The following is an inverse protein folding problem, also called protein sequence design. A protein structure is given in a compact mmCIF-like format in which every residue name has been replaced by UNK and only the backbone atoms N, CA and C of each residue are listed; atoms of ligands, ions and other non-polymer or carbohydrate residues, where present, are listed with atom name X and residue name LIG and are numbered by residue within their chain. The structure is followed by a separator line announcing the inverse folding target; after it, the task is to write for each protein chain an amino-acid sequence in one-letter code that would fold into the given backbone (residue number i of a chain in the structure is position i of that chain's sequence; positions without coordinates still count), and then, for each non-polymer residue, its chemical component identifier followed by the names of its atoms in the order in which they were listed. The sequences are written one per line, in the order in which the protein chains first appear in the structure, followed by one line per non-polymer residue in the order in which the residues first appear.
data_IF_448675041714
#
_entry.id   IF_448675041714
#
_cell.length_a   1.000
_cell.length_b   1.000
_cell.length_c   1.000
_cell.angle_alpha   90.00
_cell.angle_beta   90.00
_cell.angle_gamma   90.00
#
_symmetry.space_group_name_H-M   'P 1'
#
loop_
_entity.id
_entity.type
_entity.pdbx_description
1 polymer ?
#
# COMPACT_ATOMS: atom_id res chain seq x y z
N UNK A 1 21.35 10.70 2.29
CA UNK A 1 19.89 9.74 2.98
C UNK A 1 18.78 10.01 1.79
N UNK A 2 18.30 9.30 0.69
CA UNK A 2 17.02 9.96 -0.13
C UNK A 2 15.77 9.94 1.15
N UNK A 3 14.63 10.74 -0.20
CA UNK A 3 14.02 10.92 1.08
C UNK A 3 12.89 9.83 1.18
N UNK A 4 12.84 8.91 -0.07
CA UNK A 4 12.47 7.54 -0.10
C UNK A 4 13.01 6.84 1.29
N UNK A 5 14.43 6.78 1.64
CA UNK A 5 14.85 5.87 3.05
C UNK A 5 14.00 7.16 4.17
N UNK A 6 14.06 8.16 4.05
CA UNK A 6 13.31 9.07 5.56
C UNK A 6 11.69 8.58 5.44
N UNK A 7 10.94 8.15 4.34
CA UNK A 7 9.96 7.66 4.41
C UNK A 7 9.65 6.46 4.57
N UNK A 8 10.67 5.69 4.62
CA UNK A 8 10.74 4.52 5.08
C UNK A 8 11.21 3.83 6.61
N UNK A 9 11.78 5.14 7.45
CA UNK A 9 12.23 5.10 8.82
C UNK A 9 10.70 5.96 9.56
N UNK A 10 10.24 6.82 9.17
CA UNK A 10 8.95 7.53 9.47
C UNK A 10 7.78 6.99 9.76
N UNK A 11 7.27 5.82 9.27
CA UNK A 11 6.25 5.07 9.70
C UNK A 11 5.03 5.57 9.99
N UNK A 12 4.54 5.50 10.90
CA UNK A 12 3.01 6.03 11.17
C UNK A 12 3.12 7.66 11.67
N UNK A 13 4.76 8.28 11.63
CA UNK A 13 4.75 9.81 11.29
C UNK A 13 4.49 10.29 10.30
N UNK A 14 4.14 9.69 8.97
CA UNK A 14 4.08 9.96 7.55
C UNK A 14 2.42 10.24 7.43
N UNK A 15 2.77 11.73 7.57
CA UNK A 15 1.03 12.75 6.81
C UNK A 15 0.59 11.61 5.39
N UNK A 16 -0.31 12.83 5.95
CA UNK A 16 -1.76 11.56 4.51
C UNK A 16 -0.77 11.89 3.59
N UNK A 17 -0.35 12.64 3.26
CA UNK A 17 -0.12 13.27 1.83
C UNK A 17 0.96 12.82 1.04
N UNK A 18 2.16 12.50 2.32
CA UNK A 18 3.36 11.74 2.04
C UNK A 18 3.37 10.43 1.82
N UNK A 19 2.29 9.52 2.79
CA UNK A 19 1.50 8.15 2.64
C UNK A 19 1.11 8.20 1.07
N UNK A 20 0.23 9.04 0.52
CA UNK A 20 -0.41 9.37 -0.69
C UNK A 20 0.78 9.17 -2.09
N UNK A 21 1.59 10.12 -1.54
CA UNK A 21 2.89 10.27 -2.82
C UNK A 21 3.56 8.97 -2.86
N UNK A 22 3.84 8.64 -1.52
CA UNK A 22 4.80 7.07 -0.83
C UNK A 22 3.87 6.04 -2.22
N UNK A 23 2.54 5.74 -2.20
CA UNK A 23 1.67 4.64 -2.66
C UNK A 23 2.10 4.78 -4.01
N UNK A 24 1.83 6.46 -4.66
CA UNK A 24 2.09 6.80 -5.84
C UNK A 24 3.52 6.23 -6.58
N UNK A 25 4.64 6.84 -5.65
CA UNK A 25 5.94 6.33 -5.89
C UNK A 25 6.21 4.47 -6.60
N UNK A 26 5.69 3.95 -5.11
CA UNK A 26 5.54 3.14 -5.24
C UNK A 26 5.32 1.86 -6.49
N UNK A 27 4.44 2.60 -6.58
CA UNK A 27 3.12 2.24 -8.17
C UNK A 27 3.98 1.99 -9.05
N UNK A 28 4.60 3.69 -9.17
CA UNK A 28 5.69 3.68 -10.28
C UNK A 28 6.92 2.69 -10.48
N UNK A 29 7.65 2.84 -9.05
CA UNK A 29 8.98 2.06 -9.41
C UNK A 29 9.05 0.31 -8.91
N UNK A 30 7.90 -0.27 -8.48
CA UNK A 30 7.64 -1.52 -8.50
C UNK A 30 6.55 -2.17 -9.45
N UNK A 31 6.50 -1.31 -10.81
CA UNK A 31 5.35 -1.22 -11.42
C UNK A 31 5.29 -3.03 -12.29
N UNK A 32 6.14 -3.36 -12.42
CA UNK A 32 6.96 -4.65 -13.21
C UNK A 32 6.24 -5.65 -12.10
N UNK A 33 7.44 -5.59 -10.80
CA UNK A 33 7.34 -6.51 -9.90
C UNK A 33 5.68 -6.71 -9.24
N UNK A 34 5.09 -5.70 -9.17
CA UNK A 34 3.69 -5.76 -9.14
C UNK A 34 2.96 -6.52 -9.80
N UNK A 35 3.03 -6.49 -11.54
CA UNK A 35 2.55 -7.29 -12.61
C UNK A 35 2.96 -9.01 -12.17
N UNK A 36 4.24 -8.94 -11.92
CA UNK A 36 4.64 -10.37 -11.90
C UNK A 36 4.21 -11.22 -10.77
N UNK A 37 4.39 -10.40 -9.75
CA UNK A 37 3.41 -11.30 -8.22
C UNK A 37 1.95 -11.02 -8.58
N UNK A 38 1.06 -10.13 -9.52
CA UNK A 38 -0.24 -10.39 -9.82
C UNK A 38 -0.71 -11.32 -10.43
N UNK A 39 0.31 -11.92 -11.43
CA UNK A 39 0.68 -13.38 -11.78
C UNK A 39 0.62 -14.66 -11.20
N UNK A 40 1.69 -14.51 -10.05
CA UNK A 40 2.10 -15.37 -8.92
C UNK A 40 0.64 -15.77 -8.17
N UNK A 41 0.18 -14.58 -7.94
CA UNK A 41 -0.80 -14.90 -6.58
C UNK A 41 -2.37 -15.40 -7.34
N UNK A 42 -2.61 -15.30 -8.68
CA UNK A 42 -2.96 -15.53 -9.57
C UNK A 42 -2.94 -16.89 -10.31
N UNK A 43 -2.47 -17.72 -10.00
CA UNK A 43 -1.85 -19.04 -10.26
C UNK A 43 -1.32 -19.58 -9.17
N UNK A 44 -0.64 -19.07 -8.24
CA UNK A 44 -0.34 -20.08 -7.49
C UNK A 44 -1.50 -20.18 -5.94
N UNK A 45 -2.16 -19.02 -5.91
CA UNK A 45 -3.27 -18.29 -4.84
C UNK A 45 -2.98 -18.19 -3.60
N UNK A 46 -1.32 -18.09 -3.37
CA UNK A 46 -0.91 -17.18 -2.38
C UNK A 46 0.72 -16.49 -2.73
N UNK A 47 1.48 -15.37 -1.88
CA UNK A 47 2.47 -15.10 -2.51
C UNK A 47 2.91 -14.06 -0.58
N UNK A 48 3.89 -13.63 -0.90
CA UNK A 48 4.34 -13.32 0.20
C UNK A 48 5.60 -12.09 -0.48
N UNK A 49 5.52 -10.92 0.11
CA UNK A 49 6.38 -9.75 -0.27
C UNK A 49 6.74 -9.49 1.54
N UNK A 50 7.73 -8.83 1.39
CA UNK A 50 8.97 -8.09 2.44
C UNK A 50 9.75 -7.17 2.11
N UNK A 51 8.74 -5.58 2.77
CA UNK A 51 9.10 -4.21 2.66
C UNK A 51 9.53 -3.52 4.35
N UNK A 52 10.14 -2.62 3.66
CA UNK A 52 10.79 -2.09 5.64
C UNK A 52 11.21 -3.35 6.41
N UNK A 53 10.77 -3.62 7.59
CA UNK A 53 10.38 -4.60 8.69
C UNK A 53 9.50 -5.56 8.74
N UNK A 54 8.65 -5.37 7.56
CA UNK A 54 7.05 -5.75 7.54
C UNK A 54 7.42 -7.59 6.19
N UNK A 55 6.85 -8.12 6.69
CA UNK A 55 6.53 -9.54 5.32
C UNK A 55 5.06 -9.19 5.19
N UNK A 56 4.41 -8.91 4.59
CA UNK A 56 2.80 -9.15 3.94
C UNK A 56 2.39 -10.50 3.15
N UNK A 57 1.62 -10.81 3.33
CA UNK A 57 0.72 -12.37 2.86
C UNK A 57 -0.10 -12.07 2.51
N UNK A 58 -0.48 -12.73 0.86
CA UNK A 58 -1.48 -12.39 -0.05
C UNK A 58 -2.03 -13.25 -0.17
N UNK A 59 -3.91 -13.60 -0.08
CA UNK A 59 -4.40 -14.76 -0.32
C UNK A 59 -5.21 -14.20 -1.11
N UNK A 60 -5.36 -15.27 -2.28
CA UNK A 60 -6.46 -15.97 -3.42
C UNK A 60 -7.68 -16.74 -2.79
N UNK A 61 -8.76 -16.62 -2.24
CA UNK A 61 -9.63 -17.52 -2.38
C UNK A 61 -11.23 -17.36 -3.18
N UNK A 62 -11.07 -18.43 -4.17
CA UNK A 62 -12.30 -18.21 -5.08
C UNK A 62 -11.55 -16.73 -5.93
N UNK A 63 -12.67 -15.44 -5.75
CA UNK A 63 -12.42 -14.44 -6.48
C UNK A 63 -12.11 -12.87 -5.25
N UNK A 64 -11.67 -13.81 -4.28
CA UNK A 64 -11.82 -12.40 -3.02
C UNK A 64 -10.05 -12.66 -2.68
N UNK A 65 -9.20 -11.77 -2.32
CA UNK A 65 -8.15 -11.44 -2.30
C UNK A 65 -7.76 -10.59 -0.95
N UNK A 66 -7.20 -11.36 0.16
CA UNK A 66 -7.00 -10.92 1.13
C UNK A 66 -5.63 -10.49 1.63
N UNK A 67 -5.37 -9.87 2.82
CA UNK A 67 -3.78 -9.75 3.37
C UNK A 67 -3.69 -9.81 4.67
N UNK A 68 -2.55 -10.06 5.14
CA UNK A 68 -2.16 -10.30 6.49
C UNK A 68 -1.07 -9.68 6.63
N UNK A 69 -0.62 -8.68 7.66
CA UNK A 69 0.56 -8.25 8.00
C UNK A 69 1.38 -8.87 9.07
N UNK A 70 2.61 -9.10 9.27
CA UNK A 70 3.55 -9.41 10.81
C UNK A 70 4.70 -8.63 10.09
N UNK A 71 5.39 -8.33 11.35
CA UNK A 71 6.95 -7.63 11.79
C UNK A 71 7.82 -8.61 11.55
N UNK A 72 8.97 -8.67 11.02
CA UNK A 72 9.49 -9.39 10.93
C UNK A 72 10.33 -10.25 11.91
N UNK A 73 10.62 -11.45 12.68
CA UNK A 73 11.15 -11.67 13.34
C UNK A 73 9.94 -11.68 14.81
N UNK A 74 9.16 -11.21 14.02
CA UNK A 74 7.98 -11.67 15.32
C UNK A 74 7.01 -13.00 14.66
N UNK A 75 5.96 -13.33 16.13
CA UNK A 75 5.00 -14.19 16.10
C UNK A 75 3.55 -13.59 15.96
N UNK A 76 3.82 -12.22 15.90
CA UNK A 76 2.41 -11.72 16.25
C UNK A 76 2.23 -11.25 14.58
N UNK A 77 0.95 -11.79 14.07
CA UNK A 77 0.19 -11.91 12.30
C UNK A 77 -1.07 -10.85 12.73
N UNK A 78 -0.87 -9.66 12.07
CA UNK A 78 -2.18 -9.05 11.56
C UNK A 78 -2.96 -9.69 10.41
N UNK A 79 -4.57 -10.33 10.20
CA UNK A 79 -5.11 -11.34 9.57
C UNK A 79 -5.86 -10.66 9.17
N UNK A 80 -6.36 -10.24 7.65
CA UNK A 80 -8.10 -9.71 7.36
C UNK A 80 -7.67 -8.01 7.44
N UNK A 81 -6.85 -7.91 7.08
CA UNK A 81 -6.62 -5.96 7.16
C UNK A 81 -7.37 -5.58 5.73
N UNK A 82 -7.16 -5.90 5.00
CA UNK A 82 -7.78 -5.55 3.84
C UNK A 82 -8.02 -6.70 2.82
N UNK A 83 -9.47 -6.57 2.19
CA UNK A 83 -9.77 -7.39 0.61
C UNK A 83 -10.22 -6.87 -0.21
N UNK A 84 -9.64 -7.17 -1.46
CA UNK A 84 -10.56 -7.03 -2.82
C UNK A 84 -11.46 -7.83 -2.89
N UNK A 85 -12.34 -7.75 -4.20
CA UNK A 85 -12.97 -8.56 -5.09
C UNK A 85 -13.00 -8.77 -6.20
N UNK A 86 -11.90 -9.44 -6.65
CA UNK A 86 -11.54 -9.73 -8.20
C UNK A 86 -12.99 -10.00 -9.12
N UNK A 87 -12.59 -9.44 -10.56
CA UNK A 87 -13.40 -9.52 -11.40
C UNK A 87 -12.89 -11.12 -12.04
N UNK A 88 -14.11 -11.71 -13.50
CA UNK A 88 -13.63 -12.62 -14.21
C UNK A 88 -12.64 -12.43 -15.53
N UNK A 89 -12.28 -11.42 -15.26
CA UNK A 89 -11.46 -11.01 -16.24
C UNK A 89 -9.66 -10.44 -15.92
N UNK A 90 -8.90 -11.34 -16.28
CA UNK A 90 -7.43 -11.71 -15.77
C UNK A 90 -6.88 -10.00 -15.62
N UNK A 91 -6.84 -9.42 -17.21
CA UNK A 91 -5.89 -7.84 -17.45
C UNK A 91 -6.32 -6.87 -16.48
N UNK A 92 -7.97 -7.08 -15.73
CA UNK A 92 -8.39 -6.00 -14.69
C UNK A 92 -8.06 -6.27 -13.61
N UNK A 93 -8.01 -8.03 -13.30
CA UNK A 93 -7.64 -8.09 -11.88
C UNK A 93 -6.19 -7.76 -11.88
N UNK A 94 -5.20 -8.03 -12.91
CA UNK A 94 -3.42 -7.69 -12.27
C UNK A 94 -3.53 -6.12 -12.12
N UNK A 95 -4.39 -5.17 -12.98
CA UNK A 95 -4.25 -4.12 -12.99
C UNK A 95 -4.59 -3.52 -11.41
N UNK A 96 -5.65 -4.10 -11.12
CA UNK A 96 -6.22 -3.94 -9.53
C UNK A 96 -5.45 -4.32 -8.33
N UNK A 97 -4.70 -5.82 -8.49
CA UNK A 97 -3.67 -6.20 -7.82
C UNK A 97 -2.19 -5.13 -7.65
N UNK A 98 -1.78 -4.78 -8.74
CA UNK A 98 -0.99 -3.80 -8.49
C UNK A 98 -1.22 -2.53 -7.56
N UNK A 99 -2.51 -1.63 -8.17
CA UNK A 99 -2.77 -1.00 -6.51
C UNK A 99 -3.37 -1.39 -5.06
N UNK A 100 -3.27 -2.40 -5.42
CA UNK A 100 -3.66 -3.06 -3.95
C UNK A 100 -2.45 -3.48 -2.95
N UNK A 101 -1.88 -3.99 -3.98
CA UNK A 101 -0.13 -4.44 -3.54
C UNK A 101 0.56 -2.89 -3.25
N UNK A 102 0.69 -1.64 -3.64
CA UNK A 102 1.00 -0.29 -3.36
C UNK A 102 0.34 -0.02 -2.20
N UNK A 103 -0.88 -0.24 -2.05
CA UNK A 103 -1.87 0.54 -0.88
C UNK A 103 -1.25 -0.37 0.64
N UNK A 104 -1.29 -1.82 0.05
CA UNK A 104 -0.91 -3.16 1.18
C UNK A 104 0.58 -2.47 1.85
N UNK A 105 1.66 -1.90 0.92
CA UNK A 105 3.38 -1.71 0.86
C UNK A 105 3.24 -0.24 1.81
N UNK A 106 2.14 0.49 1.32
CA UNK A 106 2.09 1.87 2.20
C UNK A 106 1.53 1.42 3.97
N UNK A 107 0.75 0.71 3.81
CA UNK A 107 0.10 0.06 4.94
C UNK A 107 1.06 -0.35 5.83
N UNK A 108 1.90 -1.17 5.33
CA UNK A 108 3.37 -1.87 6.10
C UNK A 108 4.19 -0.74 6.31
N UNK A 109 4.88 -0.17 5.50
CA UNK A 109 5.35 0.74 5.83
C UNK A 109 5.03 1.41 7.41
N UNK A 110 3.99 1.96 7.33
CA UNK A 110 3.32 2.49 8.19
C UNK A 110 3.79 2.25 9.54
N UNK A 111 3.42 0.81 9.43
CA UNK A 111 3.27 -0.17 10.84
C UNK A 111 4.40 -0.64 11.23
N UNK A 112 5.58 -1.34 10.75
CA UNK A 112 6.66 -1.57 10.52
C UNK A 112 7.42 -0.89 9.36
N UNK A 113 7.89 0.11 10.07
CA UNK A 113 8.82 1.23 9.34
C UNK A 113 10.34 0.14 9.99
N UNK A 114 11.79 0.80 8.93
CA UNK A 114 12.85 0.39 9.75
C UNK A 114 13.75 0.82 11.20
N UNK A 115 14.63 1.05 11.52
CA UNK A 115 14.97 1.67 12.41
C UNK A 115 15.07 2.79 12.51
N UNK A 116 14.52 3.99 13.09
CA UNK A 116 14.74 5.48 12.75
C UNK A 116 15.00 6.02 14.27
N UNK A 117 15.35 7.49 13.74
CA UNK A 117 15.89 8.27 15.24
C UNK A 117 14.25 8.48 16.37
N UNK A 118 13.32 8.04 15.94
CA UNK A 118 12.24 8.04 16.76
C UNK A 118 11.83 6.51 17.02
N UNK A 119 11.98 6.79 18.79
CA UNK A 119 11.40 4.81 19.07
C UNK A 119 9.65 5.01 18.73
N UNK A 120 9.55 3.80 17.83
CA UNK A 120 8.43 3.48 17.78
C UNK A 120 7.24 2.70 19.23
N UNK A 121 6.10 3.30 19.25
CA UNK A 121 5.11 2.47 20.04
C UNK A 121 4.52 1.28 19.54
N UNK A 122 4.68 -0.06 20.05
CA UNK A 122 3.98 -1.35 19.36
C UNK A 122 2.77 -1.45 20.37
N UNK A 123 1.89 -0.19 19.64
CA UNK A 123 0.39 -0.63 19.96
C UNK A 123 -0.44 -0.70 18.26
N UNK A 124 -0.75 -1.72 17.77
CA UNK A 124 -1.99 -2.19 16.89
C UNK A 124 -1.34 -1.85 15.55
N UNK A 125 -2.48 -2.44 14.37
CA UNK A 125 -2.24 -1.90 13.09
C UNK A 125 -2.82 -0.81 12.10
N UNK A 126 -2.51 0.46 11.88
CA UNK A 126 -3.31 1.36 11.69
C UNK A 126 -3.16 1.79 10.08
N UNK A 127 -4.23 1.53 9.74
CA UNK A 127 -4.21 2.12 8.07
C UNK A 127 -5.83 3.39 7.73
N UNK A 128 -5.97 3.74 6.53
CA UNK A 128 -6.61 4.27 6.01
C UNK A 128 -8.05 3.15 5.68
N UNK A 129 -9.26 3.90 5.99
CA UNK A 129 -9.90 2.69 6.11
C UNK A 129 -10.70 2.85 3.98
N UNK A 130 -10.55 3.44 3.91
CA UNK A 130 -10.44 4.23 2.08
C UNK A 130 -9.49 4.31 1.32
N UNK A 131 -8.39 3.13 0.91
CA UNK A 131 -7.44 2.92 0.16
C UNK A 131 -7.50 4.27 -1.27
N UNK A 132 -6.34 4.71 -1.45
CA UNK A 132 -5.90 5.91 -2.46
C UNK A 132 -6.11 5.62 -4.00
N UNK A 133 -6.01 4.32 -4.03
CA UNK A 133 -6.74 4.22 -5.35
C UNK A 133 -8.54 3.93 -5.84
N UNK A 134 -9.13 4.13 -4.83
CA UNK A 134 -10.43 4.49 -4.53
C UNK A 134 -10.97 6.00 -4.31
N UNK A 135 -11.83 6.47 -5.28
CA UNK A 135 -12.51 7.50 -4.76
C UNK A 135 -13.23 8.18 -3.93
N UNK A 136 -13.62 6.87 -3.35
CA UNK A 136 -14.10 7.18 -1.82
C UNK A 136 -13.38 7.98 -1.02
N UNK A 137 -11.54 7.83 -1.12
CA UNK A 137 -10.77 8.47 0.05
C UNK A 137 -10.89 9.96 -0.76
N UNK A 138 -11.36 10.20 -1.92
CA UNK A 138 -10.93 11.78 -2.54
C UNK A 138 -12.74 12.42 -2.26
N UNK A 139 -13.16 11.39 -2.19
CA UNK A 139 -14.82 11.99 -2.23
C UNK A 139 -15.11 12.31 -0.37
N UNK A 140 -14.78 11.73 0.69
CA UNK A 140 -14.17 12.10 2.21
C UNK A 140 -16.16 12.10 1.98
N UNK A 141 -16.79 11.33 2.11
CA UNK A 141 -18.27 11.09 2.35
C UNK A 141 -19.02 11.97 1.39
N UNK A 142 -18.71 12.55 0.66
CA UNK A 142 -19.47 13.21 -0.86
C UNK A 142 -19.44 12.23 -1.71
N UNK A 143 -20.55 12.62 -2.95
CA UNK A 143 -20.28 11.94 -4.10
C UNK A 143 -19.32 11.27 -4.72
N UNK A 144 -19.39 10.66 -5.55
CA UNK A 144 -18.30 10.08 -6.33
C UNK A 144 -17.58 10.61 -7.37
N UNK A 145 -18.60 11.99 -8.27
CA UNK A 145 -18.39 12.69 -9.28
C UNK A 145 -16.91 13.87 -8.31
N UNK A 146 -17.61 14.03 -7.09
CA UNK A 146 -16.81 15.28 -6.54
C UNK A 146 -15.54 14.59 -6.35
N UNK A 147 -15.38 13.22 -5.78
CA UNK A 147 -14.12 12.17 -5.33
C UNK A 147 -13.33 12.29 -6.76
N UNK A 148 -13.55 12.11 -8.30
CA UNK A 148 -13.14 12.55 -9.46
C UNK A 148 -12.42 13.85 -9.13
N UNK A 149 -13.12 14.72 -9.24
CA UNK A 149 -12.74 16.25 -9.40
C UNK A 149 -11.44 16.86 -8.42
N UNK A 150 -11.81 15.68 -7.23
CA UNK A 150 -10.84 16.09 -6.46
C UNK A 150 -9.83 15.36 -6.25
N UNK A 151 -9.56 13.91 -6.88
CA UNK A 151 -8.39 13.65 -7.15
C UNK A 151 -7.72 14.40 -8.25
N UNK A 152 -7.82 14.92 -9.07
CA UNK A 152 -7.75 15.15 -10.41
C UNK A 152 -6.81 16.67 -9.98
N UNK A 153 -7.40 17.08 -9.07
CA UNK A 153 -6.79 18.68 -8.18
C UNK A 153 -5.60 18.01 -7.48
N UNK A 154 -5.65 16.94 -7.16
CA UNK A 154 -4.78 17.16 -5.55
C UNK A 154 -3.27 16.33 -6.64
N UNK A 155 -2.53 17.75 -6.07
CA UNK A 155 -0.69 17.85 -6.27
C UNK A 155 -0.14 17.14 -5.29
N UNK A 156 0.80 16.31 -6.08
CA UNK A 156 1.87 15.71 -5.09
C UNK A 156 2.88 15.65 -5.89
N UNK A 157 3.34 16.83 -6.82
CA UNK A 157 4.37 16.58 -7.34
C UNK A 157 5.43 16.99 -6.69
N UNK A 158 5.23 17.81 -5.97
CA UNK A 158 7.04 18.46 -4.60
C UNK A 158 7.31 17.20 -3.86
N UNK A 159 6.19 16.93 -3.19
CA UNK A 159 6.44 15.15 -2.39
C UNK A 159 7.18 13.81 -3.73
N UNK A 160 6.58 13.71 -4.67
CA UNK A 160 7.01 12.36 -5.75
C UNK A 160 8.62 13.30 -6.31
N UNK A 161 8.80 14.28 -6.46
CA UNK A 161 9.81 15.03 -6.80
C UNK A 161 10.96 15.05 -6.03
N UNK A 162 11.11 14.98 -4.97
CA UNK A 162 11.84 14.46 -3.45
C UNK A 162 12.07 12.85 -3.48
N UNK A 163 10.69 12.27 -3.19
CA UNK A 163 10.83 10.98 -3.56
C UNK A 163 11.78 10.07 -4.83
N UNK A 164 12.02 10.78 -5.74
CA UNK A 164 12.48 10.35 -7.13
C UNK A 164 13.94 11.08 -7.09
N UNK A 165 14.31 11.53 -6.10
CA UNK A 165 15.54 12.48 -6.30
C UNK A 165 16.76 11.07 -4.80
N UNK A 166 17.21 11.31 -5.48
CA UNK A 166 18.82 10.23 -4.81
C UNK A 166 19.73 11.05 -3.47
#
# INVERSE_FOLDING_TARGET
MSYFEECLTSGGLLFQEERRALYKYLLEINNDFYVSQAYSLLDNGIINRCIANGEATYFLQGRKVDYSAKKLNSDEVFSELRDIKLSRFRFYNVRKLQRFFAQCDVDVISNFPLPGRVPQEETGYGFNANPFYTLAYYANGKNYLWGLVKKLRTNDNEILTRLRMF
#
